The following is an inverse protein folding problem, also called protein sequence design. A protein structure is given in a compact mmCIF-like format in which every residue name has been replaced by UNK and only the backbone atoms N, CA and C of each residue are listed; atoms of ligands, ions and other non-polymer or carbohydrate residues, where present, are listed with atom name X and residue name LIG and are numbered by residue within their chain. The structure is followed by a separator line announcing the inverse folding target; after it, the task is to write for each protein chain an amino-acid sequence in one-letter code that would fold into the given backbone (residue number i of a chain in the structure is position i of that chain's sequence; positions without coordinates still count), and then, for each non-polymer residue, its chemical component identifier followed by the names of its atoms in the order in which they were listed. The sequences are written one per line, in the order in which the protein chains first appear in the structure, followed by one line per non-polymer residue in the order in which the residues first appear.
data_IF_323796932639
#
_entry.id   IF_323796932639
#
_cell.length_a   1.000
_cell.length_b   1.000
_cell.length_c   1.000
_cell.angle_alpha   90.00
_cell.angle_beta   90.00
_cell.angle_gamma   90.00
#
_symmetry.space_group_name_H-M   'P 1'
#
loop_
_entity.id
_entity.type
_entity.pdbx_description
1 polymer ?
#
# COMPACT_ATOMS: atom_id res chain seq x y z
N UNK A 1 2.44 -28.92 12.77
CA UNK A 1 3.40 -28.47 12.14
C UNK A 1 2.48 -28.51 10.66
N UNK A 2 2.18 -27.94 9.69
CA UNK A 2 1.85 -27.67 8.65
C UNK A 2 2.19 -28.46 7.39
N UNK A 3 1.89 -29.58 7.35
CA UNK A 3 2.51 -30.47 5.91
C UNK A 3 2.30 -29.60 4.69
N UNK A 4 3.11 -29.40 4.10
CA UNK A 4 3.16 -28.24 2.59
C UNK A 4 3.11 -28.96 1.42
N UNK A 5 2.33 -30.30 1.09
CA UNK A 5 2.66 -31.35 0.47
C UNK A 5 2.68 -30.38 -1.69
N UNK A 6 3.60 -30.60 -2.00
CA UNK A 6 3.31 -30.31 -3.35
C UNK A 6 4.45 -28.34 -3.92
N UNK A 7 4.40 -28.33 -2.51
CA UNK A 7 5.28 -26.74 -2.65
C UNK A 7 6.90 -26.77 -3.13
N UNK A 8 7.19 -26.20 -3.56
CA UNK A 8 8.61 -26.64 -3.52
C UNK A 8 9.83 -25.15 -3.12
N UNK A 9 10.53 -25.67 -2.57
CA UNK A 9 11.15 -24.51 -1.88
C UNK A 9 11.46 -23.34 -2.62
N UNK A 10 11.29 -22.08 -1.44
CA UNK A 10 10.60 -20.55 -2.50
C UNK A 10 12.51 -20.44 -2.40
N UNK A 11 12.48 -19.12 -3.45
CA UNK A 11 13.44 -18.28 -3.51
C UNK A 11 13.23 -16.90 -3.18
N UNK A 12 13.84 -16.23 -1.83
CA UNK A 12 13.89 -15.21 -1.39
C UNK A 12 11.96 -14.73 -1.33
N UNK A 13 11.63 -15.33 -0.58
CA UNK A 13 9.77 -15.35 -0.33
C UNK A 13 9.52 -14.04 0.28
N UNK A 14 8.74 -13.38 -0.76
CA UNK A 14 7.72 -12.47 0.18
C UNK A 14 6.34 -12.86 0.28
N UNK A 15 5.70 -12.61 1.39
CA UNK A 15 4.01 -12.74 1.38
C UNK A 15 3.30 -11.48 1.25
N UNK A 16 2.07 -11.49 0.40
CA UNK A 16 1.80 -10.49 0.05
C UNK A 16 0.01 -10.67 0.54
N UNK A 17 -0.14 -10.00 1.55
CA UNK A 17 -1.33 -10.31 2.20
C UNK A 17 -2.89 -9.42 2.09
N UNK A 18 -3.57 -9.70 1.65
CA UNK A 18 -5.14 -8.67 1.73
C UNK A 18 -6.48 -9.09 2.12
N UNK A 19 -6.93 -8.78 2.58
CA UNK A 19 -8.32 -8.90 3.17
C UNK A 19 -9.37 -8.09 3.08
N UNK A 20 -10.58 -8.81 2.20
CA UNK A 20 -11.40 -7.81 2.02
C UNK A 20 -12.70 -7.54 3.36
N UNK A 21 -13.31 -6.74 3.20
CA UNK A 21 -13.90 -5.82 4.10
C UNK A 21 -13.60 -4.82 4.65
N UNK A 22 -13.68 -4.35 5.87
CA UNK A 22 -13.34 -2.85 6.64
C UNK A 22 -12.14 -2.51 6.31
N UNK A 23 -10.90 -3.57 5.58
CA UNK A 23 -9.99 -2.88 5.25
C UNK A 23 -9.25 -2.83 4.24
N UNK A 24 -10.74 -2.83 3.16
CA UNK A 24 -10.35 -2.37 1.51
C UNK A 24 -11.64 -1.87 1.05
N UNK A 25 -11.58 -0.44 0.98
CA UNK A 25 -11.95 0.36 0.13
C UNK A 25 -12.45 -0.27 -1.42
N UNK A 26 -13.45 -0.02 -2.19
CA UNK A 26 -13.71 -0.63 -3.75
C UNK A 26 -13.14 -1.70 -4.16
N UNK A 27 -12.75 -2.39 -2.75
CA UNK A 27 -12.00 -3.84 -3.26
C UNK A 27 -10.75 -3.90 -3.88
N UNK A 28 -9.91 -3.10 -3.35
CA UNK A 28 -8.22 -2.22 -3.75
C UNK A 28 -7.69 -3.40 -3.93
N UNK A 29 -7.40 -3.53 -2.21
CA UNK A 29 -6.08 -4.13 -1.91
C UNK A 29 -6.50 -5.91 -2.27
N UNK A 30 -7.80 -6.28 -2.53
CA UNK A 30 -7.87 -7.62 -2.75
C UNK A 30 -8.02 -8.39 -4.01
N UNK A 31 -8.53 -6.80 -4.59
CA UNK A 31 -8.16 -6.73 -6.45
C UNK A 31 -6.76 -6.93 -6.76
N UNK A 32 -5.68 -6.36 -5.84
CA UNK A 32 -4.25 -6.21 -6.28
C UNK A 32 -4.04 -7.39 -5.75
N UNK A 33 -4.16 -8.15 -4.74
CA UNK A 33 -3.87 -9.46 -4.77
C UNK A 33 -3.90 -10.39 -5.94
N UNK A 34 -5.41 -10.36 -6.28
CA UNK A 34 -5.89 -11.48 -7.47
C UNK A 34 -5.69 -11.28 -8.74
N UNK A 35 -5.32 -9.84 -8.88
CA UNK A 35 -4.40 -9.00 -9.95
C UNK A 35 -3.20 -9.85 -9.85
N UNK A 36 -2.03 -10.32 -8.72
CA UNK A 36 -1.18 -11.35 -9.38
C UNK A 36 -1.32 -12.76 -9.16
N UNK A 37 -1.96 -13.01 -8.23
CA UNK A 37 -2.64 -14.48 -8.70
C UNK A 37 -2.48 -14.75 -10.00
N UNK A 38 -3.39 -13.58 -11.22
CA UNK A 38 -3.99 -13.77 -12.21
C UNK A 38 -2.55 -14.04 -13.39
N UNK A 39 -2.39 -12.82 -13.18
CA UNK A 39 -1.21 -12.47 -14.14
C UNK A 39 0.23 -13.81 -13.81
N UNK A 40 0.27 -13.87 -12.79
CA UNK A 40 1.50 -14.92 -12.86
C UNK A 40 1.19 -16.16 -12.51
N UNK A 41 -0.12 -16.51 -12.74
CA UNK A 41 -1.20 -18.18 -12.81
C UNK A 41 -0.52 -18.78 -11.08
N UNK A 42 -0.66 -17.58 -10.03
CA UNK A 42 -0.58 -18.37 -8.85
C UNK A 42 -1.39 -19.50 -8.32
N UNK A 43 -1.00 -20.68 -7.73
CA UNK A 43 -1.64 -22.37 -7.67
C UNK A 43 -1.58 -21.81 -6.13
N UNK A 44 -2.72 -21.88 -5.86
CA UNK A 44 -3.48 -22.38 -4.04
C UNK A 44 -2.68 -23.61 -3.67
N UNK A 45 -2.55 -23.59 -2.54
CA UNK A 45 -1.89 -24.87 -2.29
C UNK A 45 -2.33 -24.75 -0.58
N UNK A 46 -2.83 -24.11 0.17
CA UNK A 46 -3.51 -24.14 1.29
C UNK A 46 -5.11 -22.49 1.54
N UNK A 47 -6.14 -23.48 2.27
CA UNK A 47 -6.84 -22.36 2.71
C UNK A 47 -7.10 -22.92 4.08
N UNK A 48 -7.91 -21.71 4.53
CA UNK A 48 -8.19 -21.85 5.82
C UNK A 48 -9.48 -22.61 6.02
N UNK A 49 -9.76 -23.15 7.26
CA UNK A 49 -10.74 -24.04 7.61
C UNK A 49 -11.90 -22.92 7.41
N UNK A 50 -12.89 -22.65 6.95
CA UNK A 50 -13.86 -21.60 7.43
C UNK A 50 -15.00 -21.31 8.70
N UNK A 51 -14.77 -22.87 9.31
CA UNK A 51 -15.73 -23.14 10.23
C UNK A 51 -14.84 -22.27 11.64
N UNK A 52 -13.88 -21.90 12.12
CA UNK A 52 -13.15 -21.59 13.01
C UNK A 52 -13.38 -20.11 12.96
N UNK A 53 -13.08 -19.53 11.97
CA UNK A 53 -13.38 -18.33 11.55
C UNK A 53 -14.13 -17.10 11.39
N UNK A 54 -15.32 -17.42 10.43
CA UNK A 54 -15.97 -16.63 9.54
C UNK A 54 -17.72 -17.41 10.32
N UNK A 55 -18.34 -15.86 10.52
CA UNK A 55 -19.79 -16.12 10.96
C UNK A 55 -20.65 -16.11 9.91
N UNK A 56 -21.05 -17.46 9.37
CA UNK A 56 -21.85 -17.53 8.43
C UNK A 56 -23.14 -16.83 8.23
N UNK A 57 -23.46 -15.98 9.34
CA UNK A 57 -24.72 -15.50 9.13
C UNK A 57 -24.22 -13.80 8.56
N UNK A 58 -23.49 -13.29 8.47
CA UNK A 58 -22.45 -12.16 7.88
C UNK A 58 -21.92 -12.48 6.66
N UNK A 59 -21.12 -13.81 6.86
CA UNK A 59 -20.59 -14.36 5.45
C UNK A 59 -21.14 -15.26 4.84
N UNK A 60 -21.85 -15.17 4.17
CA UNK A 60 -22.85 -16.52 3.27
C UNK A 60 -22.37 -17.08 2.42
N UNK A 61 -22.15 -18.32 2.48
CA UNK A 61 -21.96 -19.58 1.65
C UNK A 61 -22.63 -18.62 0.26
N UNK A 62 -21.90 -19.10 -1.21
CA UNK A 62 -22.79 -18.87 -2.36
C UNK A 62 -23.46 -20.05 -3.00
N UNK A 63 -23.97 -20.14 -3.94
CA UNK A 63 -24.88 -20.96 -4.25
C UNK A 63 -24.62 -21.07 -5.77
N UNK A 64 -23.73 -22.07 -6.90
CA UNK A 64 -24.30 -21.59 -8.19
C UNK A 64 -24.02 -22.83 -8.69
N UNK A 65 -24.09 -22.85 -10.19
CA UNK A 65 -24.31 -24.00 -10.83
C UNK A 65 -23.57 -23.99 -11.83
N UNK A 66 -22.54 -25.03 -12.17
CA UNK A 66 -21.45 -25.34 -13.15
C UNK A 66 -21.62 -26.76 -13.69
N UNK A 67 -22.14 -26.29 -15.03
CA UNK A 67 -22.50 -28.06 -16.05
C UNK A 67 -24.13 -27.93 -15.48
N UNK A 68 -24.73 -27.83 -14.85
CA UNK A 68 -26.29 -27.93 -14.18
C UNK A 68 -26.11 -28.54 -12.41
N UNK A 69 -24.55 -29.25 -12.20
CA UNK A 69 -24.44 -29.44 -10.87
C UNK A 69 -24.31 -28.41 -10.16
N UNK A 70 -25.35 -28.09 -8.48
CA UNK A 70 -25.13 -27.19 -8.14
C UNK A 70 -24.27 -27.47 -6.70
N UNK A 71 -23.21 -26.27 -7.10
CA UNK A 71 -21.95 -26.28 -6.11
C UNK A 71 -22.43 -25.29 -5.02
N UNK A 72 -21.76 -25.11 -4.04
CA UNK A 72 -21.62 -24.20 -2.63
C UNK A 72 -19.85 -23.91 -2.90
N UNK A 73 -19.93 -22.61 -2.26
CA UNK A 73 -18.20 -21.87 -2.47
C UNK A 73 -18.49 -21.47 -1.28
N UNK A 74 -17.45 -22.08 0.01
CA UNK A 74 -17.40 -21.40 1.50
C UNK A 74 -16.46 -20.18 1.33
N UNK A 75 -17.07 -19.36 2.36
CA UNK A 75 -15.80 -17.87 2.23
C UNK A 75 -15.03 -18.70 2.96
N UNK A 76 -13.64 -18.46 2.33
CA UNK A 76 -12.20 -18.83 2.94
C UNK A 76 -11.03 -17.55 2.55
N UNK A 77 -9.99 -18.00 3.33
CA UNK A 77 -8.97 -17.14 3.16
C UNK A 77 -7.87 -18.32 2.42
N UNK A 78 -7.42 -18.06 1.35
CA UNK A 78 -6.52 -18.47 0.51
C UNK A 78 -5.16 -18.21 0.57
N UNK A 79 -4.05 -19.07 0.34
CA UNK A 79 -2.92 -19.80 0.05
C UNK A 79 -2.47 -19.85 -1.19
N UNK A 80 -1.78 -18.74 -2.07
CA UNK A 80 -0.90 -19.50 -3.28
C UNK A 80 0.40 -18.99 -3.16
N UNK A 81 1.41 -19.54 -4.39
CA UNK A 81 2.14 -19.37 -4.62
C UNK A 81 2.62 -18.90 -5.71
N UNK A 82 2.91 -18.07 -5.87
CA UNK A 82 3.90 -17.37 -7.42
C UNK A 82 5.32 -17.55 -7.51
N UNK A 83 5.79 -18.44 -8.85
CA UNK A 83 7.12 -18.31 -8.67
C UNK A 83 7.51 -17.30 -10.12
N UNK A 84 8.09 -16.08 -9.50
CA UNK A 84 8.14 -14.86 -10.74
C UNK A 84 9.99 -15.25 -11.31
N UNK A 85 9.75 -15.69 -12.20
CA UNK A 85 11.39 -15.64 -12.89
C UNK A 85 11.96 -14.44 -13.19
N UNK A 86 13.27 -14.76 -14.03
CA UNK A 86 14.04 -13.25 -14.20
C UNK A 86 15.30 -12.90 -13.53
N UNK A 87 16.05 -11.80 -14.13
CA UNK A 87 17.36 -12.14 -13.62
C UNK A 87 17.43 -12.02 -11.41
N UNK A 88 16.32 -11.19 -11.04
CA UNK A 88 16.40 -11.11 -9.83
C UNK A 88 15.04 -12.22 -9.69
N UNK A 89 15.08 -13.59 -9.16
CA UNK A 89 14.20 -14.50 -8.73
C UNK A 89 13.55 -14.09 -6.87
N UNK A 90 12.68 -13.43 -7.37
CA UNK A 90 11.77 -13.41 -5.86
C UNK A 90 10.43 -14.05 -6.21
N UNK A 91 10.16 -15.32 -5.14
CA UNK A 91 8.95 -15.71 -5.04
C UNK A 91 7.86 -15.42 -4.12
N UNK A 92 6.93 -15.46 -4.16
CA UNK A 92 5.91 -14.61 -3.46
C UNK A 92 4.36 -15.90 -3.22
N UNK A 93 3.90 -15.31 -1.82
CA UNK A 93 3.32 -15.91 -0.88
C UNK A 93 1.69 -15.75 -0.66
N UNK A 94 1.27 -15.39 -1.65
CA UNK A 94 -0.14 -14.53 -1.86
C UNK A 94 -1.00 -15.01 -0.90
N UNK A 95 -1.95 -14.11 0.15
CA UNK A 95 -2.59 -14.81 0.86
C UNK A 95 -3.83 -13.76 0.66
N UNK A 96 -5.26 -14.52 0.18
CA UNK A 96 -6.48 -13.55 0.04
C UNK A 96 -7.62 -14.33 0.50
N UNK A 97 -8.44 -13.44 0.91
CA UNK A 97 -9.30 -13.64 2.07
C UNK A 97 -10.16 -12.89 2.14
N UNK A 98 -11.40 -12.89 3.40
CA UNK A 98 -12.29 -11.94 3.95
C UNK A 98 -11.52 -11.68 5.54
N UNK A 99 -11.58 -10.98 5.52
CA UNK A 99 -12.01 -10.14 7.24
C UNK A 99 -11.82 -11.47 8.16
N UNK A 100 -11.50 -12.12 8.71
CA UNK A 100 -12.51 -12.96 9.91
C UNK A 100 -13.35 -12.23 11.05
N UNK A 101 -14.08 -12.89 11.13
CA UNK A 101 -15.16 -12.63 12.05
C UNK A 101 -15.30 -13.22 13.51
N UNK A 102 -13.71 -14.11 13.75
CA UNK A 102 -13.30 -14.06 15.24
C UNK A 102 -12.26 -14.70 15.24
N UNK A 103 -11.65 -15.55 16.33
CA UNK A 103 -10.59 -16.01 16.42
C UNK A 103 -9.33 -14.97 15.94
N UNK A 104 -8.95 -13.86 15.43
CA UNK A 104 -8.37 -13.30 15.25
C UNK A 104 -7.10 -13.81 15.24
N UNK A 105 -6.52 -13.85 16.92
CA UNK A 105 -5.20 -14.55 17.14
C UNK A 105 -4.33 -15.86 16.90
N UNK A 106 -5.70 -16.65 16.72
CA UNK A 106 -5.03 -18.05 15.98
C UNK A 106 -5.20 -18.19 14.44
N UNK A 107 -6.47 -17.05 13.69
CA UNK A 107 -5.68 -16.68 12.50
C UNK A 107 -4.89 -16.46 12.00
N UNK A 108 -3.90 -15.28 12.61
CA UNK A 108 -2.77 -14.62 12.86
C UNK A 108 -1.50 -15.70 12.83
N UNK A 109 -1.73 -16.67 13.37
CA UNK A 109 -0.65 -17.68 13.81
C UNK A 109 -0.44 -18.52 12.98
N UNK A 110 -2.04 -19.09 12.21
CA UNK A 110 -2.08 -20.44 11.37
C UNK A 110 -1.37 -19.40 10.21
N UNK A 111 -1.55 -18.24 9.71
CA UNK A 111 -0.94 -17.61 8.52
C UNK A 111 0.75 -17.39 8.73
N UNK A 112 1.34 -16.93 10.15
CA UNK A 112 2.35 -17.37 10.63
C UNK A 112 2.83 -18.44 10.64
N UNK A 113 2.24 -19.30 11.10
CA UNK A 113 2.72 -20.31 10.56
C UNK A 113 3.14 -20.99 9.24
N UNK A 114 2.71 -20.70 8.31
CA UNK A 114 2.32 -20.64 6.70
C UNK A 114 3.80 -19.87 6.27
N UNK A 115 3.99 -18.82 6.80
CA UNK A 115 5.11 -18.00 6.51
C UNK A 115 6.41 -18.19 6.66
N UNK A 116 6.14 -18.92 8.40
CA UNK A 116 7.70 -19.51 8.73
C UNK A 116 7.82 -20.69 7.76
N UNK A 117 7.07 -21.64 7.65
CA UNK A 117 7.66 -23.15 7.06
C UNK A 117 7.76 -23.11 5.89
N UNK A 118 7.43 -21.20 4.88
CA UNK A 118 7.63 -21.06 3.21
C UNK A 118 8.77 -20.40 3.44
N UNK A 119 9.39 -19.80 4.30
CA UNK A 119 10.68 -19.37 4.98
C UNK A 119 10.63 -18.04 4.38
N UNK A 120 9.32 -17.15 4.65
CA UNK A 120 9.23 -15.73 4.07
C UNK A 120 10.17 -14.99 4.92
N UNK A 121 10.42 -13.89 4.29
CA UNK A 121 11.93 -13.19 4.65
C UNK A 121 10.88 -11.45 5.02
N UNK A 122 9.91 -11.39 4.42
CA UNK A 122 8.69 -10.04 4.42
C UNK A 122 7.28 -10.28 4.48
N UNK A 123 6.70 -9.47 5.42
CA UNK A 123 5.22 -9.51 5.23
C UNK A 123 4.82 -8.06 4.46
N UNK A 124 3.96 -8.10 3.65
CA UNK A 124 3.80 -7.17 3.10
C UNK A 124 1.70 -7.42 3.40
N UNK A 125 0.95 -6.18 3.93
CA UNK A 125 0.32 -6.42 3.98
C UNK A 125 -0.71 -5.21 3.48
N UNK A 126 -1.34 -5.46 2.31
CA UNK A 126 -2.45 -4.43 1.22
C UNK A 126 -3.82 -4.12 1.94
N UNK A 127 -4.18 -3.01 2.19
CA UNK A 127 -5.63 -2.27 2.33
C UNK A 127 -5.63 -1.13 1.72
N UNK A 128 -6.79 -0.88 1.58
CA UNK A 128 -7.75 0.75 1.06
C UNK A 128 -8.21 0.96 2.19
N UNK A 129 -8.67 2.44 2.28
CA UNK A 129 -9.36 3.20 3.30
C UNK A 129 -10.26 4.24 2.62
N UNK A 130 -11.23 4.73 3.03
CA UNK A 130 -11.78 5.98 2.80
C UNK A 130 -11.43 7.37 3.23
N UNK A 131 -10.61 8.15 2.46
CA UNK A 131 -10.37 8.97 2.61
C UNK A 131 -10.73 10.06 1.70
N UNK A 132 -10.01 11.84 2.48
CA UNK A 132 -10.42 12.92 1.79
C UNK A 132 -9.21 13.31 0.66
N UNK A 133 -9.49 12.15 -0.45
CA UNK A 133 -8.39 12.63 -1.76
C UNK A 133 -9.74 12.63 -2.55
N UNK A 134 -9.43 13.43 -3.82
CA UNK A 134 -9.68 13.90 -5.23
C UNK A 134 -9.82 12.51 -5.91
N UNK A 135 -10.32 12.18 -6.58
CA UNK A 135 -10.25 11.05 -7.40
C UNK A 135 -9.68 11.93 -8.82
N UNK A 136 -9.69 13.13 -8.84
CA UNK A 136 -9.15 14.01 -10.42
C UNK A 136 -7.25 13.29 -10.00
N UNK A 137 -7.01 13.62 -8.89
CA UNK A 137 -5.38 13.70 -8.71
C UNK A 137 -4.75 11.81 -8.41
N UNK A 138 -3.40 11.73 -8.30
CA UNK A 138 -2.90 10.57 -8.15
C UNK A 138 -3.53 10.01 -6.60
N UNK A 139 -3.63 8.50 -6.70
CA UNK A 139 -4.32 8.22 -5.32
C UNK A 139 -2.82 7.98 -4.56
N UNK A 140 -2.81 8.70 -3.07
CA UNK A 140 -2.16 8.58 -2.09
C UNK A 140 -1.92 7.09 -1.46
N UNK A 141 -0.92 6.51 -1.58
CA UNK A 141 -0.72 5.18 -0.98
C UNK A 141 0.43 5.95 -0.06
N UNK A 142 -0.03 5.46 1.22
CA UNK A 142 1.14 5.36 2.48
C UNK A 142 1.64 3.93 3.06
N UNK A 143 2.86 3.83 3.19
CA UNK A 143 3.81 2.48 3.56
C UNK A 143 3.91 2.56 5.39
N UNK A 144 3.53 1.77 6.20
CA UNK A 144 3.55 2.06 7.41
C UNK A 144 4.15 0.76 8.19
N UNK A 145 5.14 0.85 9.15
CA UNK A 145 5.14 -0.06 9.94
C UNK A 145 5.55 0.34 11.14
N UNK A 146 5.95 -1.28 11.96
CA UNK A 146 5.54 -0.83 14.03
C UNK A 146 7.54 -0.80 13.97
N UNK A 147 8.23 -0.96 12.66
CA UNK A 147 9.47 -1.37 13.32
C UNK A 147 9.88 -0.12 12.97
N UNK A 148 10.92 0.97 14.03
CA UNK A 148 11.53 1.84 13.52
C UNK A 148 12.73 1.96 12.89
N UNK A 149 13.25 0.47 12.80
CA UNK A 149 14.51 -0.09 12.02
C UNK A 149 14.17 -0.39 10.31
N UNK A 150 12.95 -0.31 10.32
CA UNK A 150 12.39 -1.16 8.93
C UNK A 150 11.79 0.38 8.20
N UNK A 151 11.23 1.04 9.19
CA UNK A 151 10.97 2.66 8.71
C UNK A 151 11.79 2.96 8.09
N UNK A 152 13.02 3.32 8.57
CA UNK A 152 14.12 4.42 8.74
C UNK A 152 14.89 3.18 6.94
N UNK A 153 14.83 2.07 7.11
CA UNK A 153 15.51 1.14 5.90
C UNK A 153 14.91 1.77 4.75
N UNK A 154 13.27 1.01 4.65
CA UNK A 154 12.42 1.48 3.58
C UNK A 154 11.60 2.63 3.29
N UNK A 155 12.37 3.58 3.79
CA UNK A 155 11.72 4.90 3.76
C UNK A 155 10.34 4.99 3.75
N UNK A 156 9.83 4.62 5.47
CA UNK A 156 8.58 3.95 5.49
C UNK A 156 7.76 4.80 6.64
N UNK A 157 6.69 5.64 7.02
CA UNK A 157 6.04 5.89 8.07
C UNK A 157 6.31 5.13 9.21
N UNK A 158 6.42 5.36 10.68
CA UNK A 158 6.29 4.45 11.65
C UNK A 158 4.83 4.71 12.10
N UNK A 159 4.18 4.19 12.15
CA UNK A 159 2.58 3.87 12.84
C UNK A 159 2.60 4.68 14.06
N UNK A 160 1.61 5.53 14.39
CA UNK A 160 1.67 6.40 15.84
C UNK A 160 -0.14 6.30 15.88
N UNK A 161 -1.09 5.49 15.36
CA UNK A 161 -2.33 5.42 15.08
C UNK A 161 -2.69 4.54 16.35
N UNK A 162 -3.48 5.21 17.04
CA UNK A 162 -4.25 4.98 18.61
C UNK A 162 -6.04 4.68 18.10
N UNK A 163 -6.69 3.69 18.53
CA UNK A 163 -7.89 3.05 17.98
C UNK A 163 -8.38 2.09 17.20
N UNK A 164 -9.37 1.94 16.98
CA UNK A 164 -10.23 0.51 16.39
C UNK A 164 -8.88 -0.21 14.98
N UNK A 165 -9.06 -1.65 15.15
CA UNK A 165 -7.98 -1.52 14.08
C UNK A 165 -8.90 -2.76 13.61
N UNK A 166 -8.66 -3.17 12.32
CA UNK A 166 -9.04 -4.74 11.79
C UNK A 166 -7.27 -5.54 11.88
N UNK A 167 -8.11 -7.04 11.18
CA UNK A 167 -7.06 -7.86 10.55
C UNK A 167 -5.82 -7.46 10.27
N UNK A 168 -5.39 -6.06 9.45
CA UNK A 168 -4.44 -5.77 8.70
C UNK A 168 -3.47 -5.28 10.20
N UNK A 169 -3.85 -4.90 11.34
CA UNK A 169 -3.53 -4.50 12.15
C UNK A 169 -2.13 -5.60 13.19
N UNK A 170 -3.46 -6.04 13.48
CA UNK A 170 -3.28 -7.92 14.30
C UNK A 170 -2.39 -8.32 13.46
N UNK A 171 -2.73 -8.61 11.87
CA UNK A 171 -1.57 -9.10 11.41
C UNK A 171 0.14 -8.87 11.33
N UNK A 172 -0.22 -7.50 11.32
CA UNK A 172 0.93 -6.55 11.19
C UNK A 172 2.02 -6.71 13.05
N UNK A 173 0.96 -6.66 14.01
CA UNK A 173 1.46 -6.76 15.33
C UNK A 173 2.07 -8.35 15.31
N UNK A 174 1.23 -9.43 15.30
CA UNK A 174 1.85 -10.84 15.44
C UNK A 174 3.09 -10.81 14.50
N UNK A 175 3.28 -10.52 13.44
CA UNK A 175 4.48 -10.23 12.81
C UNK A 175 5.50 -9.88 13.47
N UNK A 176 5.33 -8.60 13.86
CA UNK A 176 6.26 -8.01 14.93
C UNK A 176 6.81 -8.84 15.85
N UNK A 177 5.54 -9.56 16.53
CA UNK A 177 5.71 -10.31 18.15
C UNK A 177 6.45 -11.25 17.30
N UNK A 178 6.49 -12.35 16.08
CA UNK A 178 7.20 -13.37 15.82
C UNK A 178 8.84 -12.86 15.25
N UNK A 179 9.08 -11.61 15.65
CA UNK A 179 10.40 -11.31 14.27
C UNK A 179 10.27 -11.36 12.86
N UNK A 180 9.32 -11.44 12.59
CA UNK A 180 9.20 -11.76 10.35
C UNK A 180 8.76 -9.59 10.16
N UNK A 181 9.90 -9.36 9.67
CA UNK A 181 9.78 -7.39 9.04
C UNK A 181 8.31 -7.64 8.16
N UNK A 182 7.14 -6.58 8.73
CA UNK A 182 5.92 -6.72 8.34
C UNK A 182 5.88 -4.79 8.01
N UNK A 183 5.32 -5.11 6.39
CA UNK A 183 5.03 -3.60 6.16
C UNK A 183 3.31 -3.66 6.07
N UNK A 184 2.75 -2.06 5.90
CA UNK A 184 1.15 -2.18 5.09
C UNK A 184 1.30 -1.05 4.65
N UNK A 185 0.42 -1.05 2.98
CA UNK A 185 0.57 -0.46 2.18
C UNK A 185 -1.04 -0.12 2.15
N UNK A 186 -1.46 1.71 2.34
CA UNK A 186 -2.58 1.83 2.55
C UNK A 186 -2.93 2.87 1.30
N UNK A 187 -3.87 2.49 0.36
CA UNK A 187 -4.57 3.24 -0.93
C UNK A 187 -5.28 4.38 0.11
N UNK A 188 -5.69 5.49 -0.33
CA UNK A 188 -6.53 6.33 0.05
C UNK A 188 -7.63 6.36 -0.85
N UNK A 189 -9.31 6.22 -1.14
CA UNK A 189 -9.98 5.85 -1.48
C UNK A 189 -10.80 6.75 -1.64
N UNK A 190 -10.80 7.60 -2.27
CA UNK A 190 -11.96 9.04 -1.93
C UNK A 190 -13.85 8.34 -1.44
N UNK A 191 -13.78 9.45 -0.52
CA UNK A 191 -15.18 8.30 0.54
C UNK A 191 -16.56 8.56 -0.58
N UNK A 192 -16.73 9.44 -1.46
CA UNK A 192 -17.95 9.65 -2.34
C UNK A 192 -17.91 8.98 -3.54
N UNK A 193 -16.80 8.13 -3.94
CA UNK A 193 -16.63 7.02 -4.88
C UNK A 193 -15.93 5.58 -4.04
N UNK A 194 -16.86 5.17 -3.14
CA UNK A 194 -16.58 3.68 -2.56
C UNK A 194 -16.65 2.49 -3.01
N UNK A 195 -17.97 2.56 -4.04
CA UNK A 195 -18.22 1.61 -4.37
C UNK A 195 -17.07 0.53 -4.99
N UNK A 196 -16.82 -0.53 -4.92
CA UNK A 196 -16.43 -1.55 -5.74
C UNK A 196 -16.64 -1.82 -7.40
N UNK A 197 -16.18 -1.70 -8.32
CA UNK A 197 -14.74 -1.64 -8.10
C UNK A 197 -14.30 -0.26 -8.17
N UNK A 198 -12.49 -0.53 -7.71
CA UNK A 198 -11.51 0.89 -8.00
C UNK A 198 -10.38 0.35 -8.52
N UNK A 199 -10.69 0.20 -9.68
CA UNK A 199 -9.06 -0.09 -10.68
C UNK A 199 -7.74 1.32 -10.05
N UNK A 200 -8.10 2.24 -10.20
CA UNK A 200 -7.30 3.40 -10.05
C UNK A 200 -6.63 3.32 -8.45
N UNK A 201 -7.58 2.70 -7.40
CA UNK A 201 -6.18 2.60 -6.24
C UNK A 201 -5.75 1.34 -6.54
N UNK A 202 -6.50 0.11 -6.72
CA UNK A 202 -5.68 -1.40 -7.46
C UNK A 202 -4.58 -0.90 -7.29
N UNK A 203 -4.30 -0.30 -9.09
CA UNK A 203 -2.96 0.08 -9.66
C UNK A 203 -1.88 0.59 -8.87
N UNK A 204 -2.49 2.12 -8.24
CA UNK A 204 -1.67 2.80 -7.21
C UNK A 204 -1.36 1.54 -6.06
N UNK A 205 -2.11 0.73 -5.13
CA UNK A 205 -1.25 -0.20 -4.31
C UNK A 205 -0.10 -1.09 -5.34
N UNK A 206 -0.55 -1.49 -6.79
CA UNK A 206 0.25 -2.55 -7.23
C UNK A 206 1.98 -1.79 -7.52
N UNK A 207 1.23 -0.42 -8.03
CA UNK A 207 2.70 0.24 -7.95
C UNK A 207 3.62 0.59 -7.31
N UNK A 208 3.10 1.16 -5.71
CA UNK A 208 4.06 0.90 -4.74
C UNK A 208 4.37 -0.06 -4.14
N UNK A 209 3.47 -1.58 -4.23
CA UNK A 209 4.38 -2.98 -3.97
C UNK A 209 5.43 -2.84 -5.06
N UNK A 210 5.54 -2.85 -6.18
CA UNK A 210 6.54 -2.81 -6.77
C UNK A 210 7.80 -2.13 -6.53
N UNK A 211 7.23 -0.96 -6.13
CA UNK A 211 8.67 0.05 -5.50
C UNK A 211 9.14 -0.69 -3.97
N UNK A 212 8.21 -1.23 -3.35
CA UNK A 212 8.50 -1.57 -2.14
C UNK A 212 9.28 -2.97 -2.26
N UNK A 213 8.86 -4.03 -3.00
CA UNK A 213 9.63 -5.38 -3.10
C UNK A 213 10.82 -5.32 -3.98
N UNK A 214 10.72 -4.41 -4.94
CA UNK A 214 11.89 -4.27 -6.33
C UNK A 214 11.35 -5.29 -7.20
N UNK A 215 10.06 -5.63 -7.93
CA UNK A 215 9.94 -6.77 -8.73
C UNK A 215 8.90 -6.14 -9.59
N UNK A 216 9.19 -5.97 -10.90
CA UNK A 216 8.09 -6.19 -11.80
C UNK A 216 6.86 -6.31 -11.74
N UNK A 217 5.72 -5.79 -11.65
CA UNK A 217 4.58 -6.30 -11.73
C UNK A 217 3.81 -6.49 -12.99
N UNK A 218 3.46 -7.05 -13.86
CA UNK A 218 2.81 -6.83 -15.80
C UNK A 218 1.18 -6.06 -15.07
N UNK A 219 1.05 -4.95 -15.41
CA UNK A 219 0.28 -4.24 -15.07
C UNK A 219 -1.49 -4.85 -15.84
N UNK A 220 -1.51 -5.39 -17.30
CA UNK A 220 -2.22 -5.48 -17.68
C UNK A 220 -2.96 -4.82 -18.06
N UNK A 221 -4.26 -4.68 -18.45
CA UNK A 221 -4.89 -3.76 -19.05
C UNK A 221 -5.52 -2.40 -17.61
N UNK A 222 -5.01 -2.53 -16.32
CA UNK A 222 -5.25 -1.94 -15.12
C UNK A 222 -5.02 -0.31 -15.24
N UNK A 223 -4.01 -0.12 -16.45
CA UNK A 223 -4.26 1.79 -16.79
C UNK A 223 -4.76 2.13 -17.39
N UNK A 224 -6.04 1.08 -18.59
CA UNK A 224 -6.98 1.72 -19.17
C UNK A 224 -8.03 1.47 -18.11
N UNK A 225 -8.53 0.65 -17.21
CA UNK A 225 -9.43 0.41 -16.62
C UNK A 225 -9.61 1.60 -15.54
N UNK A 226 -8.55 2.10 -15.02
CA UNK A 226 -8.58 3.19 -14.11
C UNK A 226 -8.33 4.70 -14.76
N UNK A 227 -8.30 4.48 -15.73
CA UNK A 227 -8.81 6.31 -16.83
C UNK A 227 -10.68 5.96 -17.25
N UNK A 228 -10.88 4.72 -17.66
CA UNK A 228 -12.24 4.25 -17.77
C UNK A 228 -13.20 4.72 -16.47
N UNK A 229 -12.77 4.21 -15.47
CA UNK A 229 -13.40 4.17 -14.16
C UNK A 229 -12.67 5.90 -13.87
N UNK A 230 -11.93 6.54 -13.61
CA UNK A 230 -11.65 8.43 -13.70
C UNK A 230 -12.81 9.01 -14.51
N UNK A 231 -12.70 8.53 -16.02
CA UNK A 231 -13.84 9.23 -16.72
C UNK A 231 -15.79 8.72 -16.17
N UNK A 232 -15.90 7.96 -15.62
CA UNK A 232 -16.79 7.18 -15.28
C UNK A 232 -17.08 8.41 -14.01
N UNK A 233 -16.13 8.40 -13.13
CA UNK A 233 -16.49 9.56 -11.54
C UNK A 233 -16.32 10.75 -12.03
N UNK A 234 -15.86 11.44 -13.05
CA UNK A 234 -15.76 12.71 -13.81
C UNK A 234 -17.15 12.81 -14.00
N UNK A 235 -17.78 12.81 -15.01
CA UNK A 235 -19.35 12.36 -15.49
C UNK A 235 -20.06 12.63 -13.99
N UNK A 236 -20.10 11.95 -13.27
CA UNK A 236 -21.10 11.12 -11.88
C UNK A 236 -21.24 12.59 -10.80
N UNK A 237 -19.45 12.86 -10.78
CA UNK A 237 -19.51 14.35 -9.88
C UNK A 237 -19.45 15.49 -10.69
N UNK A 238 -19.64 15.68 -11.71
CA UNK A 238 -20.04 17.06 -12.70
C UNK A 238 -21.85 16.93 -12.65
N UNK A 239 -22.23 16.04 -12.53
CA UNK A 239 -24.19 16.25 -12.22
C UNK A 239 -24.57 16.07 -10.85
N UNK A 240 -23.99 16.27 -10.35
CA UNK A 240 -23.62 16.92 -8.85
C UNK A 240 -23.10 17.89 -8.06
N UNK A 241 -23.75 19.37 -8.12
CA UNK A 241 -22.93 20.34 -8.18
C UNK A 241 -22.36 20.58 -6.61
N UNK A 242 -22.56 20.28 -5.68
CA UNK A 242 -22.25 19.99 -4.35
C UNK A 242 -20.90 19.13 -4.11
N UNK A 243 -21.79 17.69 -4.89
CA UNK A 243 -20.18 17.27 -5.09
C UNK A 243 -18.58 17.39 -5.27
N UNK A 244 -18.82 18.85 -6.58
CA UNK A 244 -18.16 19.18 -8.04
C UNK A 244 -17.35 20.25 -7.07
N UNK A 245 -18.07 20.97 -6.28
CA UNK A 245 -16.89 21.77 -5.27
C UNK A 245 -16.82 21.52 -4.07
N UNK A 246 -16.81 19.99 -3.73
CA UNK A 246 -16.26 19.57 -2.78
C UNK A 246 -14.84 18.86 -3.31
N UNK A 247 -15.18 17.93 -4.43
CA UNK A 247 -14.01 17.99 -5.27
C UNK A 247 -13.03 18.85 -5.83
N UNK A 248 -13.55 20.07 -5.90
CA UNK A 248 -12.66 21.67 -6.16
C UNK A 248 -11.48 21.40 -4.65
N UNK A 249 -12.45 21.40 -3.82
CA UNK A 249 -11.55 21.53 -2.25
C UNK A 249 -10.44 20.70 -1.79
N UNK A 250 -10.81 19.43 -2.49
CA UNK A 250 -10.34 18.77 -2.01
C UNK A 250 -8.81 18.80 -3.00
N UNK A 251 -8.65 18.80 -4.37
CA UNK A 251 -7.56 19.78 -5.00
C UNK A 251 -6.88 20.01 -5.05
N UNK A 252 -7.93 21.59 -4.14
CA UNK A 252 -6.75 22.83 -3.73
C UNK A 252 -6.01 22.22 -2.18
N UNK A 253 -6.68 21.49 -1.50
CA UNK A 253 -5.68 21.46 -0.46
C UNK A 253 -4.63 20.32 -0.66
N UNK A 254 -4.50 19.40 -1.51
CA UNK A 254 -4.27 18.08 -2.45
C UNK A 254 -2.74 19.09 -3.33
N UNK A 255 -2.96 19.92 -4.01
CA UNK A 255 -1.96 20.56 -4.97
C UNK A 255 -1.38 21.34 -3.65
N UNK A 256 -1.71 22.00 -2.89
CA UNK A 256 -1.08 22.95 -1.77
C UNK A 256 -0.05 22.17 -1.01
N UNK A 257 -0.44 21.10 -0.59
CA UNK A 257 -0.03 20.45 -0.06
C UNK A 257 1.54 19.47 -0.79
N UNK A 258 1.18 19.29 -2.05
CA UNK A 258 2.42 18.85 -3.23
C UNK A 258 3.33 20.32 -3.59
N UNK A 259 3.11 20.99 -3.32
CA UNK A 259 3.71 22.37 -3.51
C UNK A 259 5.56 21.94 -3.35
N UNK A 260 6.60 22.36 -4.61
CA UNK A 260 7.67 22.24 -4.62
C UNK A 260 8.73 22.65 -3.02
N UNK A 261 8.58 23.53 -3.01
CA UNK A 261 9.06 23.98 -1.59
C UNK A 261 8.80 22.77 -0.34
N UNK A 262 8.10 21.83 -0.72
CA UNK A 262 8.14 20.73 -0.05
C UNK A 262 8.18 19.02 -0.44
N UNK A 263 8.55 18.81 -1.42
CA UNK A 263 8.11 17.75 -2.38
C UNK A 263 9.36 17.00 -2.83
N UNK A 264 10.48 17.54 -2.94
CA UNK A 264 11.85 17.28 -3.62
C UNK A 264 12.33 15.80 -4.13
N UNK A 265 11.70 15.27 -3.35
CA UNK A 265 11.69 13.51 -3.21
C UNK A 265 10.48 13.10 -4.19
N UNK A 266 9.71 13.58 -4.11
CA UNK A 266 8.47 12.58 -5.11
C UNK A 266 8.65 12.78 -6.62
N UNK A 267 9.47 13.82 -6.96
CA UNK A 267 9.82 14.22 -8.65
C UNK A 267 11.28 13.17 -8.86
N UNK A 268 11.90 12.81 -8.03
CA UNK A 268 12.68 12.43 -8.09
C UNK A 268 12.41 10.83 -8.20
N UNK A 269 11.22 10.39 -7.75
CA UNK A 269 10.87 9.09 -7.45
C UNK A 269 10.30 8.67 -8.69
N UNK A 270 9.53 9.60 -9.01
CA UNK A 270 8.29 9.67 -10.68
C UNK A 270 9.85 9.45 -11.95
N UNK A 271 10.79 9.72 -11.84
CA UNK A 271 11.90 10.06 -12.86
C UNK A 271 12.19 9.02 -12.96
N UNK A 272 13.18 8.23 -11.77
CA UNK A 272 13.58 7.29 -11.75
C UNK A 272 12.68 6.23 -12.23
N UNK A 273 11.45 5.79 -11.90
CA UNK A 273 10.42 5.04 -12.33
C UNK A 273 10.23 4.79 -13.85
N UNK A 274 10.11 6.57 -14.26
CA UNK A 274 10.87 6.25 -15.82
C UNK A 274 11.40 6.07 -16.47
N UNK A 275 12.88 6.03 -16.02
CA UNK A 275 13.79 5.58 -16.54
C UNK A 275 14.16 3.99 -16.30
N UNK A 276 13.98 3.57 -15.46
CA UNK A 276 13.98 1.79 -15.19
C UNK A 276 12.95 1.15 -16.27
N UNK A 277 11.64 1.97 -16.72
CA UNK A 277 11.30 1.45 -17.40
C UNK A 277 11.85 1.39 -18.94
N UNK A 278 12.40 2.03 -19.62
CA UNK A 278 12.97 2.42 -20.39
C UNK A 278 14.02 1.51 -20.93
N UNK A 279 15.05 1.01 -19.87
CA UNK A 279 16.05 -0.12 -20.02
C UNK A 279 15.88 -1.52 -20.07
N UNK A 280 14.62 -1.76 -20.05
CA UNK A 280 14.33 -3.13 -19.96
C UNK A 280 13.72 -3.84 -21.33
N UNK A 281 14.19 -3.32 -22.69
CA UNK A 281 13.64 -3.43 -23.81
C UNK A 281 14.34 -3.92 -25.09
N UNK A 282 14.58 -5.08 -25.40
CA UNK A 282 15.49 -6.05 -26.04
C UNK A 282 15.33 -5.04 -27.62
N UNK A 283 16.83 -4.28 -27.69
CA UNK A 283 17.45 -4.85 -28.97
C UNK A 283 17.00 -3.42 -30.41
N UNK A 284 18.12 -2.58 -30.29
CA UNK A 284 18.18 -2.30 -31.71
C UNK A 284 20.06 -1.20 -31.63
N UNK A 285 20.18 -1.12 -32.67
CA UNK A 285 21.68 -1.23 -32.46
C UNK A 285 22.81 0.01 -32.49
N UNK A 286 23.82 -0.20 -31.98
CA UNK A 286 25.01 0.91 -31.73
C UNK A 286 25.44 2.22 -32.80
N UNK A 287 25.39 2.86 -32.59
CA UNK A 287 26.08 3.81 -33.26
C UNK A 287 27.74 4.35 -32.22
N UNK A 288 28.32 3.66 -32.88
CA UNK A 288 29.52 4.41 -33.20
C UNK A 288 30.17 5.72 -33.33
N UNK A 289 30.65 6.57 -32.72
CA UNK A 289 31.41 7.85 -33.11
C UNK A 289 32.88 7.80 -32.09
N UNK A 290 33.65 8.07 -32.99
CA UNK A 290 34.89 7.80 -32.56
C UNK A 290 35.54 9.56 -32.81
N UNK A 291 36.77 9.16 -31.66
CA UNK A 291 37.52 10.19 -31.47
C UNK A 291 37.92 11.67 -32.01
N UNK A 292 38.11 13.06 -30.85
CA UNK A 292 38.28 13.74 -31.82
C UNK A 292 38.68 14.92 -30.43
N UNK A 293 39.61 15.14 -30.10
CA UNK A 293 40.38 16.52 -29.78
C UNK A 293 39.39 17.55 -29.27
N UNK A 294 40.65 18.02 -27.69
CA UNK A 294 41.03 19.29 -27.58
C UNK A 294 40.47 19.84 -26.63
N UNK A 295 40.27 20.09 -25.26
CA UNK A 295 40.65 21.46 -24.49
C UNK A 295 39.83 22.70 -24.37
N UNK A 296 39.14 23.05 -23.47
CA UNK A 296 39.33 24.07 -22.45
C UNK A 296 38.63 24.46 -21.36
N UNK A 297 39.61 24.75 -20.40
CA UNK A 297 39.45 25.08 -19.08
C UNK A 297 38.86 26.43 -19.19
N UNK A 298 37.75 26.77 -18.10
CA UNK A 298 37.56 27.78 -17.64
C UNK A 298 37.48 27.69 -16.01
N UNK A 299 38.59 27.89 -15.49
CA UNK A 299 38.16 28.23 -13.90
C UNK A 299 37.82 29.43 -13.76
N UNK A 300 36.67 29.98 -12.89
CA UNK A 300 36.35 30.87 -12.50
C UNK A 300 36.39 31.06 -11.11
N UNK A 301 37.00 31.07 -10.04
CA UNK A 301 37.13 31.77 -8.42
C UNK A 301 36.72 33.50 -8.19
N UNK A 302 35.41 33.15 -7.63
CA UNK A 302 34.95 34.65 -6.88
C UNK A 302 34.88 34.52 -5.54
N UNK A 303 35.34 34.43 -4.52
CA UNK A 303 35.06 35.07 -3.36
C UNK A 303 34.16 36.27 -3.11
N UNK A 304 32.82 35.82 -2.95
CA UNK A 304 32.13 37.20 -1.54
C UNK A 304 31.40 36.35 -0.51
N UNK A 305 31.86 36.87 0.36
CA UNK A 305 31.00 36.91 1.58
C UNK A 305 29.91 37.39 1.81
N UNK A 306 28.49 36.95 2.56
CA UNK A 306 27.61 37.55 2.50
C UNK A 306 26.77 37.00 4.29
N UNK A 307 27.40 37.83 5.21
CA UNK A 307 26.86 37.45 6.39
C UNK A 307 25.35 37.41 6.81
N UNK A 308 24.79 36.88 7.91
CA UNK A 308 23.13 36.70 8.05
C UNK A 308 23.00 37.46 8.97
N UNK A 309 22.16 38.21 9.04
CA UNK A 309 22.03 39.35 10.66
C UNK A 309 21.05 38.40 11.47
N UNK A 310 20.77 38.79 13.05
CA UNK A 310 20.91 38.15 13.96
C UNK A 310 19.40 38.64 13.95
N UNK A 311 18.81 37.58 14.40
CA UNK A 311 17.16 37.32 14.62
C UNK A 311 16.62 38.39 16.33
N UNK A 312 15.57 38.88 16.07
CA UNK A 312 15.04 39.78 17.31
C UNK A 312 14.40 39.16 18.24
N UNK A 313 14.53 39.74 19.77
CA UNK A 313 14.71 38.65 21.04
C UNK A 313 13.05 38.99 20.96
N UNK A 314 12.38 37.72 21.33
CA UNK A 314 11.01 37.71 21.73
C UNK A 314 10.70 38.15 23.47
N UNK A 315 10.09 38.84 23.73
CA UNK A 315 9.18 39.30 25.20
C UNK A 315 8.57 38.21 25.63
N UNK A 316 8.47 37.91 27.01
CA UNK A 316 8.12 36.79 27.93
C UNK A 316 6.54 37.50 28.24
N UNK A 317 5.60 37.20 28.17
CA UNK A 317 4.54 37.45 28.75
C UNK A 317 4.46 37.58 30.84
N UNK A 318 4.00 38.48 31.06
CA UNK A 318 4.34 38.49 32.60
C UNK A 318 3.40 36.92 33.35
N UNK A 319 3.35 36.64 34.68
CA UNK A 319 2.73 35.88 35.23
C UNK A 319 1.86 37.29 35.97
N UNK A 320 0.93 36.58 36.74
CA UNK A 320 0.19 37.05 38.10
C UNK A 320 -0.31 36.09 38.69
N UNK A 321 0.90 36.16 40.19
CA UNK A 321 0.43 35.83 41.43
C UNK A 321 -0.74 35.29 41.73
N UNK A 322 -0.30 34.15 42.89
CA UNK A 322 -1.19 33.52 43.76
C UNK A 322 -1.78 34.44 44.43
N UNK A 323 -3.31 34.05 45.15
CA UNK A 323 -3.71 34.81 45.84
C UNK A 323 -5.01 33.70 46.79
N UNK A 324 -4.61 33.09 47.77
CA UNK A 324 -5.25 32.00 48.58
C UNK A 324 -6.65 32.10 48.90
N UNK A 325 -7.28 31.37 49.31
CA UNK A 325 -9.08 31.43 50.62
C UNK A 325 -9.73 30.67 49.86
N UNK A 326 -9.90 29.17 49.99
CA UNK A 326 -10.55 29.07 51.50
C UNK A 326 -11.72 27.87 51.14
N UNK A 327 -12.26 26.91 51.33
CA UNK A 327 -13.41 26.42 52.22
C UNK A 327 -15.12 26.27 51.38
N UNK A 328 -15.53 24.89 51.47
CA UNK A 328 -16.95 24.58 51.97
C UNK A 328 -17.24 23.89 50.67
N UNK A 329 -18.19 23.08 50.57
CA UNK A 329 -18.68 22.07 51.16
C UNK A 329 -20.18 21.27 50.49
N UNK A 330 -20.78 20.35 49.95
CA UNK A 330 -21.76 19.66 50.09
C UNK A 330 -22.51 20.28 48.73
N UNK A 331 -23.08 19.09 47.35
CA UNK A 331 -23.98 18.46 47.51
C UNK A 331 -24.06 17.57 46.10
#
# INVERSE_FOLDING_TARGET
MIELEGVPELVDPVMIAAFEGWNDAGDSASSAVAHLEREWKGEVFAALDAEDYYDFQVNRPTVFLEGGVRRITWPTTRLSVVRVGGDKPRDLVLVRGIEPSMRWRSFCNEILGFAHELGVEMVVILGALLGDTPHTRPVPVSGVTSDPDLARTMDLEETRYEGPTGIVGILQEACTHAGVPAVSLWAAVPHYVSQPPNPKATLALLNRLEDLIDLRIPLGELAEDARAWQLGVDQLAAEDSEVAEYVQTLEEARDTADLPEASGEAIAREFERYLRRRDGGPGAPGGHITDGGESTSYLRDTSSGRTRPPKPAREEPDEPGEGSGSESSED
#
